data_IF_791934478347
#
_entry.id   IF_791934478347
#
_cell.length_a   1.000
_cell.length_b   1.000
_cell.length_c   1.000
_cell.angle_alpha   90.00
_cell.angle_beta   90.00
_cell.angle_gamma   90.00
#
_symmetry.space_group_name_H-M   'P 1'
#
loop_
_entity.id
_entity.type
_entity.pdbx_description
1 polymer ?
#
# COMPACT_ATOMS: atom_id res chain seq x y z
N UNK A 1 46.37 -16.32 43.87
CA UNK A 1 46.87 -15.20 44.63
C UNK A 1 46.06 -13.50 44.06
N UNK A 2 44.69 -13.50 44.89
CA UNK A 2 44.69 -12.79 46.01
C UNK A 2 45.13 -11.01 45.66
N UNK A 3 44.43 -10.56 46.37
CA UNK A 3 43.47 -10.30 46.98
C UNK A 3 42.94 -8.46 47.14
N UNK A 4 41.50 -8.09 46.42
CA UNK A 4 40.98 -7.95 47.21
C UNK A 4 41.08 -6.76 48.69
N UNK A 5 40.68 -5.17 48.57
CA UNK A 5 39.85 -4.29 49.39
C UNK A 5 38.58 -3.70 48.65
N UNK A 6 37.39 -3.73 49.40
CA UNK A 6 36.57 -4.14 50.14
C UNK A 6 36.80 -2.86 50.99
N UNK A 7 35.51 -2.60 51.35
CA UNK A 7 35.12 -1.46 52.13
C UNK A 7 33.15 -1.10 51.57
N UNK A 8 32.30 -1.70 51.47
CA UNK A 8 31.69 -2.85 53.21
C UNK A 8 31.33 -1.72 53.54
N UNK A 9 29.79 -1.29 54.02
CA UNK A 9 29.07 -0.80 54.60
C UNK A 9 27.30 -1.85 54.67
N UNK A 10 27.62 -3.00 55.48
CA UNK A 10 26.63 -3.31 55.32
C UNK A 10 25.61 -2.61 57.00
N UNK A 11 24.75 -2.91 57.22
CA UNK A 11 23.31 -4.25 57.99
C UNK A 11 22.28 -3.92 58.04
N UNK A 12 21.22 -4.80 57.58
CA UNK A 12 20.04 -5.01 58.60
C UNK A 12 19.24 -4.01 58.65
N UNK A 13 18.01 -4.74 58.71
CA UNK A 13 16.92 -6.11 58.78
C UNK A 13 15.70 -5.78 58.54
N UNK A 14 14.84 -6.36 58.04
CA UNK A 14 13.41 -7.44 58.93
C UNK A 14 12.17 -6.34 58.84
N UNK A 15 11.39 -6.75 59.13
CA UNK A 15 10.58 -7.85 58.44
C UNK A 15 9.18 -7.40 57.81
N UNK A 16 8.08 -8.56 57.01
CA UNK A 16 7.05 -8.14 57.06
C UNK A 16 5.91 -8.66 57.90
N UNK A 17 4.54 -7.56 57.48
CA UNK A 17 3.36 -8.22 57.44
C UNK A 17 2.26 -8.03 56.75
N UNK A 18 1.10 -8.98 56.51
CA UNK A 18 0.51 -9.00 55.82
C UNK A 18 -0.76 -7.61 55.37
N UNK A 19 -1.05 -7.84 54.24
CA UNK A 19 -2.60 -7.69 54.29
C UNK A 19 -3.26 -6.48 54.67
N UNK A 20 -3.66 -5.15 53.70
CA UNK A 20 -5.06 -4.98 53.28
C UNK A 20 -5.40 -4.89 52.41
N UNK A 21 -6.26 -4.91 51.69
CA UNK A 21 -6.69 -4.93 50.50
C UNK A 21 -7.66 -2.90 50.11
N UNK A 22 -7.28 -2.54 49.08
CA UNK A 22 -8.10 -1.47 48.62
C UNK A 22 -8.08 -1.45 47.36
N UNK A 23 -8.82 -1.80 46.29
CA UNK A 23 -9.51 -1.34 45.43
C UNK A 23 -9.87 -0.19 45.08
N UNK A 24 -8.57 0.80 44.52
CA UNK A 24 -9.02 1.82 44.20
C UNK A 24 -8.89 1.60 42.44
N UNK A 25 -10.41 1.43 41.88
CA UNK A 25 -10.69 1.54 40.37
C UNK A 25 -10.65 3.10 40.79
N UNK A 26 -9.61 3.54 40.08
CA UNK A 26 -9.54 4.84 39.33
C UNK A 26 -10.11 5.07 38.04
N UNK A 27 -11.09 5.90 37.91
CA UNK A 27 -11.99 5.78 36.62
C UNK A 27 -11.21 6.25 35.28
N UNK A 28 -11.87 5.27 34.39
CA UNK A 28 -11.48 5.49 33.14
C UNK A 28 -11.81 6.79 32.55
N UNK A 29 -10.89 7.86 32.65
CA UNK A 29 -11.19 9.32 32.18
C UNK A 29 -11.32 9.07 30.67
N UNK A 30 -12.02 8.78 29.83
CA UNK A 30 -12.29 8.98 28.55
C UNK A 30 -11.77 10.07 28.21
N UNK A 31 -10.59 10.36 27.42
CA UNK A 31 -9.96 11.89 27.22
C UNK A 31 -10.71 11.11 25.80
N UNK A 32 -11.50 12.23 25.35
CA UNK A 32 -12.08 11.88 23.50
C UNK A 32 -11.07 12.49 23.07
N UNK A 33 -10.24 11.59 22.91
CA UNK A 33 -9.19 11.90 21.11
C UNK A 33 -9.99 12.28 20.57
N UNK A 34 -10.23 13.95 20.71
CA UNK A 34 -10.84 14.91 19.83
C UNK A 34 -10.18 14.78 17.89
N UNK A 35 -10.67 13.76 17.14
CA UNK A 35 -10.09 13.56 15.62
C UNK A 35 -10.90 14.75 14.95
N UNK A 36 -9.59 15.09 13.90
CA UNK A 36 -10.29 15.72 12.96
C UNK A 36 -10.09 15.23 11.59
N UNK A 37 -11.35 14.78 10.84
CA UNK A 37 -11.58 14.43 9.27
C UNK A 37 -11.11 15.00 8.97
N UNK A 38 -9.62 14.69 7.80
CA UNK A 38 -9.03 16.31 6.84
C UNK A 38 -9.16 14.85 5.53
N UNK A 39 -9.57 15.39 4.46
CA UNK A 39 -8.90 14.87 3.32
C UNK A 39 -7.83 15.27 2.49
N UNK A 40 -6.58 14.13 2.53
CA UNK A 40 -5.72 14.84 2.06
C UNK A 40 -5.73 13.62 0.99
N UNK A 41 -5.69 13.90 -0.56
CA UNK A 41 -4.92 13.10 -1.70
C UNK A 41 -6.26 12.02 -1.67
N UNK A 42 -7.75 12.63 -1.89
CA UNK A 42 -8.90 12.15 -2.08
C UNK A 42 -9.09 11.29 -0.49
N UNK A 43 -8.69 10.72 0.05
CA UNK A 43 -8.69 10.38 1.27
C UNK A 43 -9.31 10.79 2.41
N UNK A 44 -9.81 10.55 3.41
CA UNK A 44 -10.68 11.02 4.38
C UNK A 44 -9.25 10.45 5.68
N UNK A 45 -8.50 11.09 5.81
CA UNK A 45 -7.75 10.57 7.19
C UNK A 45 -7.68 11.73 8.36
N UNK A 46 -8.14 10.74 9.49
CA UNK A 46 -8.22 11.31 10.52
C UNK A 46 -6.90 12.02 11.58
N UNK A 47 -7.13 13.07 11.64
CA UNK A 47 -5.63 13.51 12.42
C UNK A 47 -6.25 14.22 13.88
N UNK A 48 -5.38 13.09 14.73
CA UNK A 48 -5.67 13.68 16.19
C UNK A 48 -5.07 15.32 16.69
N UNK A 49 -6.13 15.53 17.69
CA UNK A 49 -6.12 17.05 18.04
C UNK A 49 -4.65 17.49 18.59
N UNK A 50 -3.83 16.65 18.84
CA UNK A 50 -2.33 17.42 18.80
C UNK A 50 -1.87 17.22 17.82
N UNK A 51 -1.62 16.73 16.23
CA UNK A 51 -0.81 17.30 15.73
C UNK A 51 -1.77 18.24 14.57
N UNK A 52 -3.14 18.63 15.11
CA UNK A 52 -3.84 19.35 14.28
C UNK A 52 -3.36 20.38 13.91
N UNK A 53 -2.86 21.56 15.18
CA UNK A 53 -1.57 22.69 14.65
C UNK A 53 -1.00 22.22 13.93
N UNK A 54 0.03 21.39 13.79
CA UNK A 54 1.17 21.60 12.60
C UNK A 54 0.40 21.25 11.15
N UNK A 55 -0.20 20.29 11.13
CA UNK A 55 -0.88 20.32 10.15
C UNK A 55 -2.02 21.18 9.24
N UNK A 56 -2.80 22.47 10.22
CA UNK A 56 -3.00 23.63 10.14
C UNK A 56 -1.98 24.64 9.36
N UNK A 57 -0.70 24.79 10.23
CA UNK A 57 0.39 25.68 9.88
C UNK A 57 1.22 24.89 8.70
N UNK A 58 1.04 23.90 8.33
CA UNK A 58 1.72 23.34 6.75
C UNK A 58 0.62 23.84 5.99
N UNK A 59 -0.61 23.84 6.44
CA UNK A 59 -1.79 24.10 5.20
C UNK A 59 -1.77 25.74 5.10
N UNK A 60 -1.46 26.51 5.52
CA UNK A 60 -1.34 27.69 5.52
C UNK A 60 -0.23 28.49 5.03
N UNK A 61 0.90 27.56 5.41
CA UNK A 61 2.22 27.79 4.63
C UNK A 61 2.34 27.28 2.88
N UNK A 62 1.27 25.95 2.68
CA UNK A 62 1.36 25.91 1.54
C UNK A 62 0.19 26.66 1.03
N UNK A 63 -0.45 27.12 1.13
CA UNK A 63 -1.83 28.25 0.65
C UNK A 63 -0.59 29.58 0.31
N UNK A 64 -0.08 29.99 0.97
CA UNK A 64 1.25 31.49 0.86
C UNK A 64 2.22 30.36 -0.05
N UNK A 65 2.86 29.88 0.00
CA UNK A 65 3.82 29.17 -1.16
C UNK A 65 2.68 28.82 -2.25
N UNK A 66 1.70 28.40 -2.98
CA UNK A 66 0.75 28.09 -3.71
C UNK A 66 0.71 29.58 -4.41
N UNK A 67 0.32 30.59 -3.58
CA UNK A 67 -0.31 31.90 -4.08
C UNK A 67 1.17 32.57 -4.89
N UNK A 68 2.28 32.53 -3.74
CA UNK A 68 3.94 33.33 -4.67
C UNK A 68 3.82 32.01 -5.79
N UNK A 69 3.80 30.99 -5.80
CA UNK A 69 4.09 29.84 -6.86
C UNK A 69 2.81 30.62 -8.22
N UNK A 70 1.50 30.85 -8.10
CA UNK A 70 0.76 31.31 -9.31
C UNK A 70 1.92 33.04 -9.45
N UNK A 71 1.73 33.33 -8.47
CA UNK A 71 2.46 34.73 -9.44
C UNK A 71 3.52 34.71 -9.95
N UNK A 72 4.30 33.93 -9.39
CA UNK A 72 5.62 33.60 -10.31
C UNK A 72 5.30 33.14 -11.62
N UNK A 73 4.75 32.23 -12.00
CA UNK A 73 3.87 31.97 -13.40
C UNK A 73 3.38 32.84 -13.44
N UNK A 74 2.61 34.04 -12.90
CA UNK A 74 2.28 34.95 -13.88
C UNK A 74 3.16 35.96 -14.09
N UNK A 75 3.93 36.22 -13.66
CA UNK A 75 5.16 36.91 -13.88
C UNK A 75 5.55 36.72 -15.56
N UNK A 76 6.16 35.18 -14.62
CA UNK A 76 6.58 35.17 -15.84
C UNK A 76 5.84 34.31 -17.20
N UNK A 77 5.07 34.26 -17.25
CA UNK A 77 4.07 34.32 -18.57
C UNK A 77 3.66 35.68 -18.84
N UNK A 78 4.25 36.49 -18.22
CA UNK A 78 3.73 38.02 -18.93
C UNK A 78 5.41 38.38 -19.33
N UNK A 79 6.22 37.72 -18.93
CA UNK A 79 8.15 38.04 -19.31
C UNK A 79 7.91 37.42 -21.05
N UNK A 80 7.42 35.74 -20.53
CA UNK A 80 7.26 35.15 -22.20
C UNK A 80 6.41 36.03 -23.45
N UNK A 81 5.09 36.54 -22.77
CA UNK A 81 4.66 37.34 -23.84
C UNK A 81 5.39 38.73 -24.22
N UNK A 82 6.18 39.22 -23.18
CA UNK A 82 6.97 40.39 -24.17
C UNK A 82 7.96 40.12 -24.59
N UNK A 83 8.58 38.99 -24.42
CA UNK A 83 9.19 38.30 -25.74
C UNK A 83 8.97 37.61 -26.80
N UNK A 84 7.48 37.61 -26.89
CA UNK A 84 6.78 37.26 -28.23
C UNK A 84 6.68 35.79 -28.16
N UNK A 85 7.16 35.43 -26.70
CA UNK A 85 6.06 33.03 -26.57
C UNK A 85 4.83 33.44 -25.69
N UNK A 86 4.04 32.48 -26.20
CA UNK A 86 2.59 32.59 -25.68
C UNK A 86 2.35 31.87 -24.45
N UNK A 87 3.28 30.95 -24.12
CA UNK A 87 3.33 30.86 -22.27
C UNK A 87 5.42 30.88 -21.80
N UNK A 88 5.41 31.08 -20.52
CA UNK A 88 6.65 30.43 -19.99
C UNK A 88 7.59 29.08 -20.63
N UNK A 89 6.39 28.75 -20.41
CA UNK A 89 7.03 26.88 -20.63
C UNK A 89 7.78 27.21 -22.51
N UNK A 90 6.98 27.60 -22.97
CA UNK A 90 7.30 27.91 -24.35
C UNK A 90 8.54 28.83 -24.67
N UNK A 91 8.30 29.98 -23.53
CA UNK A 91 9.69 30.44 -23.99
C UNK A 91 10.90 29.38 -22.84
N UNK A 92 10.75 28.89 -22.03
CA UNK A 92 11.80 27.97 -21.41
C UNK A 92 12.60 26.79 -22.36
N UNK A 93 11.79 26.20 -23.52
CA UNK A 93 11.99 25.56 -24.64
C UNK A 93 12.14 25.90 -25.52
N UNK A 94 12.62 26.91 -25.95
CA UNK A 94 13.22 28.23 -26.72
C UNK A 94 14.50 28.28 -26.40
N UNK A 95 14.55 28.37 -24.99
CA UNK A 95 16.02 28.87 -24.45
C UNK A 95 16.50 28.18 -24.46
N UNK A 96 16.24 26.54 -24.39
CA UNK A 96 16.84 25.10 -24.58
C UNK A 96 17.46 24.53 -25.36
N UNK A 97 16.60 25.43 -26.40
CA UNK A 97 16.85 25.11 -27.88
C UNK A 97 17.75 26.07 -28.35
N UNK A 98 18.08 26.97 -27.97
CA UNK A 98 18.88 28.48 -28.31
C UNK A 98 20.40 28.01 -27.53
N UNK A 99 20.09 27.67 -26.16
CA UNK A 99 21.55 27.08 -25.36
C UNK A 99 22.11 25.90 -26.23
N UNK A 100 21.24 24.85 -26.29
CA UNK A 100 22.10 23.50 -27.17
C UNK A 100 22.62 24.11 -28.74
N UNK A 101 21.74 25.07 -29.44
CA UNK A 101 22.38 25.73 -30.76
C UNK A 101 23.93 26.42 -30.53
N UNK A 102 23.38 26.90 -29.35
CA UNK A 102 25.21 28.09 -29.18
C UNK A 102 25.83 27.05 -28.30
N UNK A 103 26.07 25.78 -28.28
CA UNK A 103 26.65 24.40 -27.38
C UNK A 103 27.42 23.99 -28.62
N UNK A 104 26.61 23.59 -29.87
CA UNK A 104 26.71 23.35 -31.10
C UNK A 104 27.62 24.06 -31.84
N UNK A 105 27.50 25.37 -31.81
CA UNK A 105 28.12 26.27 -32.14
C UNK A 105 29.23 25.91 -32.09
N UNK A 106 29.80 26.43 -30.59
CA UNK A 106 31.04 26.60 -29.93
C UNK A 106 31.99 25.18 -30.11
N UNK A 107 31.55 23.99 -30.65
CA UNK A 107 31.84 23.20 -30.96
C UNK A 107 32.54 22.80 -32.02
N UNK A 108 31.29 23.55 -32.85
CA UNK A 108 31.79 23.53 -34.63
C UNK A 108 32.88 24.47 -34.63
N UNK A 109 32.66 25.71 -34.14
CA UNK A 109 33.96 26.35 -34.10
C UNK A 109 35.76 26.20 -33.47
N UNK A 110 35.10 25.28 -32.53
CA UNK A 110 36.19 24.85 -31.86
C UNK A 110 36.83 23.36 -32.89
N UNK A 111 36.24 23.22 -34.16
CA UNK A 111 36.21 21.93 -34.78
C UNK A 111 35.83 21.22 -34.49
N UNK A 112 35.26 20.91 -33.76
CA UNK A 112 34.84 19.49 -33.27
C UNK A 112 33.10 19.51 -34.00
N UNK A 113 33.13 18.29 -34.41
CA UNK A 113 31.76 18.03 -35.25
C UNK A 113 30.79 17.35 -33.78
N UNK A 114 29.60 18.08 -33.95
CA UNK A 114 28.94 17.62 -32.53
C UNK A 114 28.09 15.78 -32.95
N UNK A 115 28.02 16.12 -34.08
CA UNK A 115 26.80 14.43 -34.77
C UNK A 115 28.59 13.74 -34.81
N UNK A 116 29.24 14.00 -34.89
CA UNK A 116 30.49 12.92 -34.93
C UNK A 116 31.11 12.91 -33.70
N UNK A 117 31.09 14.17 -32.19
CA UNK A 117 31.17 13.43 -30.80
C UNK A 117 30.45 12.73 -30.11
N UNK A 118 29.19 13.09 -30.77
CA UNK A 118 28.05 12.18 -30.12
C UNK A 118 28.04 10.48 -30.77
N UNK A 119 28.32 10.04 -31.84
CA UNK A 119 28.67 8.92 -32.45
C UNK A 119 29.81 8.92 -31.69
N UNK A 120 30.78 9.33 -31.41
CA UNK A 120 31.90 8.48 -30.78
C UNK A 120 32.16 8.00 -29.29
N UNK A 121 30.76 9.34 -28.65
CA UNK A 121 30.59 9.01 -27.26
C UNK A 121 29.32 7.88 -27.09
N UNK A 122 28.92 7.64 -27.99
CA UNK A 122 27.50 6.46 -27.71
C UNK A 122 28.42 5.36 -28.26
N UNK A 123 29.55 5.38 -29.09
CA UNK A 123 30.39 4.26 -29.23
C UNK A 123 31.79 3.77 -28.16
N UNK A 124 31.89 4.66 -27.27
CA UNK A 124 32.94 4.52 -26.88
C UNK A 124 32.73 3.38 -25.19
N UNK A 125 33.58 2.81 -25.35
CA UNK A 125 32.94 1.81 -24.04
C UNK A 125 32.73 1.67 -22.98
N UNK A 126 34.00 2.95 -22.30
CA UNK A 126 33.48 3.60 -21.54
C UNK A 126 32.03 4.63 -21.09
N UNK A 127 31.71 4.50 -22.21
CA UNK A 127 30.41 5.58 -21.80
C UNK A 127 29.24 4.41 -21.62
N UNK A 128 29.52 3.29 -22.50
CA UNK A 128 28.62 2.34 -22.53
C UNK A 128 28.17 1.81 -21.33
N UNK A 129 29.95 1.08 -20.81
CA UNK A 129 29.73 0.59 -19.14
C UNK A 129 29.41 1.92 -18.06
N UNK A 130 29.85 2.85 -18.46
CA UNK A 130 29.12 3.98 -17.41
C UNK A 130 27.48 4.32 -17.18
N UNK A 131 26.84 3.86 -18.44
CA UNK A 131 25.03 4.23 -18.77
C UNK A 131 24.83 2.69 -18.02
N UNK A 132 25.73 1.54 -18.21
CA UNK A 132 25.16 0.13 -18.18
C UNK A 132 25.14 0.28 -15.94
N UNK A 133 26.55 0.61 -15.70
CA UNK A 133 26.41 0.89 -14.55
C UNK A 133 25.30 2.20 -13.85
N UNK A 134 24.94 2.57 -14.67
CA UNK A 134 23.86 3.57 -14.05
C UNK A 134 22.67 3.30 -14.32
N UNK A 135 22.08 2.45 -15.30
CA UNK A 135 21.09 1.78 -15.38
C UNK A 135 20.85 0.64 -14.17
N UNK A 136 21.69 0.10 -13.83
CA UNK A 136 21.95 -1.27 -13.03
C UNK A 136 21.56 -0.45 -11.54
N UNK A 137 22.40 0.69 -11.10
CA UNK A 137 22.01 1.33 -9.72
C UNK A 137 21.25 2.09 -9.92
N UNK A 138 20.41 2.12 -10.55
CA UNK A 138 18.96 3.48 -10.56
C UNK A 138 17.68 1.80 -11.03
N UNK A 139 18.27 0.55 -11.75
CA UNK A 139 17.16 -1.13 -11.23
C UNK A 139 17.63 -1.46 -9.92
N UNK A 140 18.57 -1.16 -9.38
CA UNK A 140 18.88 -1.54 -7.65
C UNK A 140 17.80 -0.53 -7.07
N UNK A 141 18.64 0.51 -7.16
CA UNK A 141 17.73 1.34 -6.20
C UNK A 141 15.83 1.18 -5.96
N UNK A 142 15.59 1.86 -7.50
CA UNK A 142 14.24 0.75 -7.27
C UNK A 142 13.72 -0.06 -6.78
N UNK A 143 14.63 -1.14 -6.91
CA UNK A 143 14.38 -2.49 -6.06
C UNK A 143 14.63 -2.55 -4.70
N UNK A 144 15.55 -1.53 -4.37
CA UNK A 144 15.72 -1.78 -2.92
C UNK A 144 14.09 -0.71 -1.92
N UNK A 145 14.18 0.30 -2.88
CA UNK A 145 12.94 1.26 -2.57
C UNK A 145 11.58 0.06 -2.75
N UNK A 146 11.22 -0.73 -3.08
CA UNK A 146 9.96 -1.50 -3.27
C UNK A 146 10.06 -2.97 -2.50
N UNK A 147 11.43 -3.12 -2.15
CA UNK A 147 11.71 -4.15 -1.00
C UNK A 147 11.55 -3.83 0.54
N UNK A 148 12.02 -2.51 0.81
CA UNK A 148 11.99 -1.81 1.92
C UNK A 148 10.25 -1.27 2.42
N UNK A 149 9.79 -0.80 1.02
CA UNK A 149 8.32 -0.97 1.14
C UNK A 149 7.38 -2.05 1.54
N UNK A 150 7.51 -3.19 1.05
CA UNK A 150 7.50 -4.41 1.21
C UNK A 150 7.29 -4.38 2.68
N UNK A 151 8.60 -4.99 2.70
CA UNK A 151 8.81 -5.22 4.19
C UNK A 151 8.38 -4.49 5.31
N UNK A 152 8.48 -3.36 4.98
CA UNK A 152 7.88 -2.35 5.99
C UNK A 152 6.12 -2.58 6.51
N UNK A 153 5.26 -3.09 5.09
CA UNK A 153 3.79 -3.56 5.27
C UNK A 153 4.06 -5.09 5.93
N UNK A 154 4.97 -5.37 5.99
CA UNK A 154 4.91 -7.18 6.20
C UNK A 154 6.44 -7.35 6.82
N UNK A 155 6.54 -6.90 8.39
CA UNK A 155 7.74 -7.10 8.96
C UNK A 155 8.16 -8.27 9.42
N UNK A 156 7.17 -9.39 9.08
CA UNK A 156 7.34 -10.66 9.73
C UNK A 156 8.24 -11.62 8.16
N UNK A 157 7.59 -11.04 7.03
CA UNK A 157 7.93 -11.79 5.87
C UNK A 157 9.72 -11.91 4.84
N UNK A 158 9.89 -12.92 5.11
CA UNK A 158 11.18 -13.29 4.80
C UNK A 158 11.54 -13.29 3.01
N UNK A 159 12.72 -12.70 2.64
CA UNK A 159 12.92 -12.57 0.86
C UNK A 159 12.94 -14.12 0.36
N UNK A 160 13.14 -15.24 1.23
CA UNK A 160 12.62 -16.46 0.59
C UNK A 160 11.09 -16.81 0.42
N UNK A 161 10.05 -16.65 1.35
CA UNK A 161 8.77 -16.68 1.27
C UNK A 161 8.33 -15.89 0.14
N UNK A 162 8.84 -15.52 -0.37
CA UNK A 162 8.17 -14.22 -1.61
C UNK A 162 8.01 -15.53 -2.59
N UNK A 163 6.64 -15.63 -3.28
CA UNK A 163 6.56 -16.73 -4.15
C UNK A 163 6.95 -16.23 -5.90
N UNK A 164 7.61 -17.46 -6.15
CA UNK A 164 7.73 -16.99 -7.44
C UNK A 164 6.82 -16.72 -8.81
N UNK A 165 5.77 -16.47 -8.40
CA UNK A 165 4.36 -15.79 -9.30
C UNK A 165 4.43 -14.17 -8.84
N UNK A 166 5.10 -13.83 -7.90
CA UNK A 166 5.39 -12.62 -7.59
C UNK A 166 6.66 -11.81 -8.42
N UNK A 167 7.17 -12.54 -8.29
CA UNK A 167 8.48 -11.54 -9.56
C UNK A 167 8.52 -12.04 -11.43
N UNK A 168 7.42 -12.74 -11.42
CA UNK A 168 7.05 -13.33 -12.76
C UNK A 168 6.06 -11.89 -13.03
N UNK A 169 5.11 -11.53 -12.00
CA UNK A 169 4.00 -10.31 -12.01
C UNK A 169 4.82 -9.26 -12.24
N UNK A 170 6.14 -8.88 -11.53
CA UNK A 170 6.77 -8.00 -11.65
C UNK A 170 7.45 -7.67 -12.76
N UNK A 171 7.81 -8.69 -13.68
CA UNK A 171 8.90 -8.69 -14.66
C UNK A 171 7.66 -8.67 -16.33
N UNK A 172 6.56 -9.58 -16.04
CA UNK A 172 5.82 -9.19 -17.33
C UNK A 172 4.58 -8.08 -17.20
N UNK A 173 3.99 -7.89 -16.31
CA UNK A 173 3.08 -6.88 -15.87
C UNK A 173 4.21 -4.95 -15.52
N UNK A 174 5.08 -5.24 -14.95
CA UNK A 174 5.38 -3.86 -14.79
C UNK A 174 5.22 -3.23 -13.19
N UNK A 175 4.49 -4.32 -12.53
CA UNK A 175 3.85 -4.12 -10.99
C UNK A 175 5.23 -4.07 -10.18
N UNK A 176 4.84 -3.13 -9.07
CA UNK A 176 5.62 -3.13 -8.14
C UNK A 176 5.48 -4.42 -7.31
N UNK A 177 6.63 -4.56 -6.72
CA UNK A 177 7.00 -6.17 -5.89
C UNK A 177 5.84 -6.10 -4.57
N UNK A 178 5.05 -4.67 -3.89
CA UNK A 178 4.50 -4.96 -3.01
C UNK A 178 2.40 -5.42 -3.68
N UNK A 179 2.48 -4.84 -4.89
CA UNK A 179 1.05 -5.12 -5.42
C UNK A 179 0.90 -6.31 -5.93
N UNK A 180 2.46 -6.91 -6.39
CA UNK A 180 2.52 -8.23 -7.14
C UNK A 180 2.47 -9.56 -6.06
N UNK A 181 2.42 -9.16 -4.75
CA UNK A 181 2.53 -10.23 -3.33
C UNK A 181 1.07 -9.81 -3.01
N UNK A 182 0.64 -8.41 -2.69
CA UNK A 182 -0.99 -8.68 -2.24
C UNK A 182 -1.58 -9.48 -3.15
N UNK A 183 -1.44 -9.13 -4.59
CA UNK A 183 -1.89 -9.86 -5.81
C UNK A 183 -2.07 -11.50 -5.36
N UNK A 184 -0.84 -11.90 -5.26
CA UNK A 184 -0.43 -13.28 -5.20
C UNK A 184 -1.33 -13.82 -4.23
N UNK A 185 -1.22 -13.10 -2.54
CA UNK A 185 -1.52 -13.57 -1.53
C UNK A 185 -3.02 -13.15 -1.30
N UNK A 186 -4.18 -12.20 -1.23
CA UNK A 186 -5.26 -12.46 -2.04
C UNK A 186 -5.75 -13.80 -2.69
N UNK A 187 -5.07 -14.14 -4.00
CA UNK A 187 -5.30 -15.39 -4.80
C UNK A 187 -5.63 -16.51 -4.04
N UNK A 188 -4.09 -16.62 -3.12
CA UNK A 188 -3.96 -18.26 -2.19
C UNK A 188 -5.01 -18.18 -1.37
N UNK A 189 -4.87 -16.80 -0.47
CA UNK A 189 -6.21 -16.77 0.77
C UNK A 189 -7.49 -16.91 0.01
N UNK A 190 -7.59 -16.92 -0.70
CA UNK A 190 -9.12 -17.10 -1.56
C UNK A 190 -9.38 -18.32 -1.97
N UNK A 191 -8.43 -19.11 -2.55
CA UNK A 191 -8.32 -20.48 -2.74
C UNK A 191 -8.43 -21.51 -1.17
N UNK A 192 -7.90 -20.65 -0.53
CA UNK A 192 -7.87 -21.27 1.38
C UNK A 192 -8.79 -21.54 1.59
N UNK A 193 -10.06 -20.21 1.68
CA UNK A 193 -10.92 -20.15 2.33
C UNK A 193 -11.72 -21.07 1.34
N UNK A 194 -12.03 -21.31 0.36
CA UNK A 194 -12.87 -21.68 -0.75
C UNK A 194 -12.86 -23.71 -0.55
N UNK A 195 -11.11 -24.18 -0.34
CA UNK A 195 -11.12 -25.35 0.42
C UNK A 195 -11.46 -25.70 1.49
N UNK A 196 -11.58 -24.78 2.92
CA UNK A 196 -11.95 -24.92 3.97
C UNK A 196 -13.47 -24.83 3.85
N UNK A 197 -13.94 -24.02 3.24
CA UNK A 197 -15.61 -23.82 3.05
C UNK A 197 -15.75 -25.46 2.42
N UNK A 198 -15.21 -26.15 1.91
CA UNK A 198 -15.63 -26.98 0.96
C UNK A 198 -15.43 -28.29 1.90
N UNK A 199 -14.76 -28.80 2.82
CA UNK A 199 -13.84 -29.23 3.61
C UNK A 199 -15.15 -29.49 5.12
N UNK A 200 -15.48 -28.12 5.29
CA UNK A 200 -16.46 -28.17 6.43
C UNK A 200 -17.83 -28.82 5.83
N UNK A 201 -18.43 -27.97 4.41
CA UNK A 201 -19.31 -28.70 3.81
C UNK A 201 -19.38 -30.35 3.96
N UNK A 202 -18.17 -31.00 3.11
CA UNK A 202 -18.48 -32.18 3.26
C UNK A 202 -18.08 -33.16 4.88
N UNK A 203 -17.95 -32.26 5.54
CA UNK A 203 -17.56 -32.91 7.12
C UNK A 203 -19.14 -32.78 7.95
N UNK A 204 -19.80 -31.52 7.51
CA UNK A 204 -21.01 -31.19 8.16
C UNK A 204 -21.87 -32.27 7.09
N UNK A 205 -22.13 -32.85 5.55
CA UNK A 205 -22.58 -34.02 4.86
C UNK A 205 -22.29 -35.13 5.84
N UNK A 206 -21.18 -35.23 5.84
CA UNK A 206 -21.01 -36.36 7.02
C UNK A 206 -21.44 -36.74 8.18
N UNK A 207 -21.80 -36.00 9.08
CA UNK A 207 -21.58 -35.78 10.29
C UNK A 207 -22.91 -35.46 10.31
N UNK A 208 -23.96 -35.15 9.54
CA UNK A 208 -25.45 -35.10 9.62
C UNK A 208 -26.28 -36.35 8.57
N UNK A 209 -25.47 -37.52 8.81
CA UNK A 209 -25.41 -38.94 8.25
C UNK A 209 -26.03 -39.47 9.41
N UNK A 210 -26.46 -38.91 10.43
CA UNK A 210 -26.93 -39.20 12.09
C UNK A 210 -28.11 -38.96 12.46
N UNK A 211 -29.28 -37.82 11.82
CA UNK A 211 -30.84 -37.71 12.49
C UNK A 211 -31.50 -37.99 11.59
N UNK A 212 -32.14 -39.13 11.47
CA UNK A 212 -33.67 -39.75 10.76
C UNK A 212 -33.77 -39.95 9.06
N UNK A 213 -34.30 -41.35 8.84
CA UNK A 213 -34.79 -41.63 8.16
C UNK A 213 -34.38 -42.01 6.93
N UNK A 214 -34.41 -43.00 6.15
CA UNK A 214 -34.41 -43.56 4.54
C UNK A 214 -35.24 -42.85 4.11
N UNK A 215 -34.95 -41.63 3.80
CA UNK A 215 -35.88 -40.75 2.63
C UNK A 215 -35.12 -39.61 2.01
N UNK A 216 -34.75 -40.24 0.90
CA UNK A 216 -33.74 -39.37 -0.17
C UNK A 216 -34.25 -37.92 -0.42
N UNK A 217 -33.53 -36.95 0.28
CA UNK A 217 -34.11 -35.27 0.34
C UNK A 217 -32.99 -34.67 -0.74
N UNK A 218 -33.65 -34.90 -1.88
CA UNK A 218 -33.05 -34.18 -3.53
C UNK A 218 -33.46 -32.73 -2.87
N UNK A 219 -32.43 -31.85 -2.91
CA UNK A 219 -32.69 -30.48 -2.80
C UNK A 219 -32.83 -29.91 -3.90
N UNK A 220 -34.18 -29.93 -4.51
CA UNK A 220 -34.40 -29.67 -5.62
C UNK A 220 -34.74 -28.16 -5.10
N UNK A 221 -33.68 -26.97 -5.74
CA UNK A 221 -34.17 -25.35 -5.50
C UNK A 221 -34.92 -24.63 -6.37
N UNK A 222 -35.91 -25.70 -7.16
CA UNK A 222 -36.93 -25.45 -7.93
C UNK A 222 -38.46 -25.88 -7.65
N UNK A 223 -39.44 -25.56 -8.15
CA UNK A 223 -40.68 -26.21 -7.62
C UNK A 223 -41.06 -26.83 -8.98
N UNK A 224 -40.12 -26.87 -10.17
CA UNK A 224 -40.26 -27.46 -11.41
C UNK A 224 -39.82 -29.04 -11.36
N UNK A 225 -38.88 -29.32 -9.85
CA UNK A 225 -38.02 -30.80 -10.53
C UNK A 225 -38.97 -31.53 -9.37
N UNK A 226 -39.96 -30.84 -8.19
CA UNK A 226 -40.72 -31.24 -7.22
C UNK A 226 -41.77 -32.74 -7.68
N UNK A 227 -41.47 -34.16 -7.05
CA UNK A 227 -42.53 -35.20 -7.63
C UNK A 227 -43.74 -34.63 -7.37
N UNK A 228 -44.89 -34.65 -8.56
CA UNK A 228 -46.28 -34.37 -8.12
C UNK A 228 -46.62 -34.96 -6.60
N UNK A 229 -46.55 -36.00 -6.26
CA UNK A 229 -47.01 -36.30 -4.96
C UNK A 229 -46.37 -35.34 -3.26
N UNK A 230 -45.50 -34.70 -3.50
CA UNK A 230 -45.37 -33.23 -2.77
C UNK A 230 -45.76 -31.83 -3.24
N UNK A 231 -45.76 -31.77 -4.41
CA UNK A 231 -46.29 -30.44 -4.90
C UNK A 231 -47.81 -30.70 -4.26
N UNK A 232 -48.45 -32.05 -4.38
CA UNK A 232 -49.77 -31.50 -4.13
C UNK A 232 -50.44 -31.64 -2.61
N UNK A 233 -49.25 -32.20 -1.49
CA UNK A 233 -49.56 -31.76 -0.28
C UNK A 233 -48.96 -29.89 -0.01
N UNK A 234 -48.21 -29.45 -0.91
CA UNK A 234 -47.90 -28.41 -0.54
C UNK A 234 -48.80 -27.72 -0.93
N UNK A 235 -49.57 -27.78 -2.15
CA UNK A 235 -51.03 -27.14 -2.57
C UNK A 235 -52.03 -27.60 -1.13
N UNK A 236 -52.11 -28.37 -0.73
CA UNK A 236 -52.76 -28.48 0.30
C UNK A 236 -52.54 -28.15 1.19
N UNK A 237 -51.59 -27.75 1.77
CA UNK A 237 -51.24 -27.42 2.95
C UNK A 237 -51.48 -25.70 2.93
N UNK A 238 -50.80 -24.93 1.75
CA UNK A 238 -50.94 -23.61 1.25
C UNK A 238 -52.64 -23.25 1.14
N UNK A 239 -53.40 -24.29 0.58
CA UNK A 239 -54.93 -24.18 0.65
C UNK A 239 -55.81 -24.14 2.05
N UNK A 240 -55.03 -25.13 3.02
CA UNK A 240 -55.15 -25.16 4.68
C UNK A 240 -54.62 -23.97 5.13
N UNK A 241 -53.84 -22.63 4.81
CA UNK A 241 -53.48 -21.50 5.00
C UNK A 241 -52.33 -21.65 5.86
N UNK A 242 -51.74 -22.93 5.94
CA UNK A 242 -50.44 -23.59 7.21
C UNK A 242 -49.12 -22.62 6.16
N UNK A 243 -48.94 -22.23 5.28
CA UNK A 243 -48.04 -21.52 4.31
C UNK A 243 -47.92 -20.73 3.63
N UNK A 244 -48.02 -19.22 3.91
CA UNK A 244 -48.01 -17.81 3.91
C UNK A 244 -47.68 -17.34 2.46
N UNK A 245 -46.03 -17.84 1.74
CA UNK A 245 -45.85 -17.61 1.05
C UNK A 245 -44.72 -19.17 0.34
N UNK A 246 -44.71 -19.42 -0.71
CA UNK A 246 -43.85 -20.32 -1.82
C UNK A 246 -42.68 -19.11 -1.93
#
# INVERSE_FOLDING_TARGET
>A
MEEILNGNHTVESQEGANQEQIQTQDPVTTQEQNYFTVKYNKEERQVPYDEAPDYIQKGLNYEKVSQRASEYENHLNRVAQLTGYQSHEEMLLALDQAEQEQEQQRYRDAGIDPDTFNQFLEQHPDIQYARQMKQQAEEQSIFRREADELFSEFPGLKAEEIPNEVWQLKEQRGLSLLDAYLRVSYKSLGQQKEQEAIQKLQLNAQSSAGSLGEGNVQHQTSIKDMPKSDFETLLRQVKNGEVRSL
#
